data_IF_144761979680
#
_entry.id   IF_144761979680
#
_cell.length_a   1.000
_cell.length_b   1.000
_cell.length_c   1.000
_cell.angle_alpha   90.00
_cell.angle_beta   90.00
_cell.angle_gamma   90.00
#
_symmetry.space_group_name_H-M   'P 1'
#
loop_
_entity.id
_entity.type
_entity.pdbx_description
1 polymer ?
#
# COMPACT_ATOMS: atom_id res chain seq x y z
N UNK A 1 -10.31 -55.90 -33.27
CA UNK A 1 -10.33 -56.38 -31.90
C UNK A 1 -8.81 -55.17 -31.60
N UNK A 2 -9.04 -54.19 -31.43
CA UNK A 2 -8.11 -52.77 -30.75
C UNK A 2 -7.06 -53.07 -30.18
N UNK A 3 -5.77 -52.66 -30.00
CA UNK A 3 -4.60 -52.04 -30.84
C UNK A 3 -4.22 -51.78 -30.30
N UNK A 4 -2.80 -52.02 -30.88
CA UNK A 4 -1.58 -52.11 -29.98
C UNK A 4 -0.47 -51.41 -30.60
N UNK A 5 0.23 -50.55 -29.92
CA UNK A 5 1.54 -49.94 -30.23
C UNK A 5 1.05 -48.60 -30.87
N UNK A 6 1.02 -47.07 -30.32
CA UNK A 6 2.80 -46.56 -30.65
C UNK A 6 3.50 -45.50 -29.60
N UNK A 7 4.98 -46.05 -29.38
CA UNK A 7 6.06 -45.10 -29.22
C UNK A 7 5.92 -43.65 -29.66
N UNK A 8 5.36 -42.26 -28.46
CA UNK A 8 5.54 -41.14 -28.43
C UNK A 8 6.91 -40.52 -27.76
N UNK A 9 7.72 -40.38 -28.36
CA UNK A 9 8.87 -39.74 -28.13
C UNK A 9 8.69 -38.25 -27.67
N UNK A 10 8.62 -37.49 -26.67
CA UNK A 10 8.64 -36.73 -26.17
C UNK A 10 10.00 -35.57 -26.47
N UNK A 11 10.38 -35.07 -27.67
CA UNK A 11 11.71 -33.68 -27.23
C UNK A 11 11.40 -32.50 -26.83
N UNK A 12 12.17 -32.90 -26.04
CA UNK A 12 12.17 -31.23 -24.99
C UNK A 12 13.24 -30.07 -25.94
N UNK A 13 12.79 -28.68 -26.24
CA UNK A 13 13.29 -27.82 -26.95
C UNK A 13 13.40 -26.78 -25.94
N UNK A 14 14.75 -26.55 -25.59
CA UNK A 14 14.55 -25.24 -24.32
C UNK A 14 14.99 -24.33 -25.31
N UNK A 15 13.92 -23.74 -26.09
CA UNK A 15 14.22 -21.88 -26.14
C UNK A 15 12.61 -21.36 -26.02
N UNK A 16 12.18 -20.80 -25.69
CA UNK A 16 11.38 -19.49 -25.19
C UNK A 16 10.21 -19.96 -24.40
N UNK A 17 10.60 -20.36 -23.32
CA UNK A 17 9.56 -20.47 -22.01
C UNK A 17 8.03 -21.46 -21.96
N UNK A 18 7.74 -21.55 -23.41
CA UNK A 18 6.91 -22.55 -23.63
C UNK A 18 6.98 -24.13 -23.85
N UNK A 19 6.20 -24.90 -23.15
CA UNK A 19 6.25 -26.26 -23.16
C UNK A 19 4.80 -26.84 -24.63
N UNK A 20 5.41 -26.89 -25.74
CA UNK A 20 3.95 -27.92 -26.81
C UNK A 20 3.93 -29.46 -26.67
N UNK A 21 2.82 -29.29 -25.59
CA UNK A 21 2.62 -30.68 -26.37
C UNK A 21 1.77 -30.94 -27.88
N UNK A 22 2.36 -31.64 -29.04
CA UNK A 22 1.70 -31.87 -29.98
C UNK A 22 0.77 -33.34 -30.42
N UNK A 23 -0.06 -32.78 -29.54
CA UNK A 23 -1.21 -34.02 -29.62
C UNK A 23 -1.16 -34.31 -31.16
N UNK A 24 -0.62 -35.40 -31.88
CA UNK A 24 -1.37 -35.78 -33.37
C UNK A 24 -3.30 -36.57 -33.32
N UNK A 25 -3.73 -35.88 -33.24
CA UNK A 25 -5.18 -36.28 -33.69
C UNK A 25 -5.99 -35.29 -33.52
N UNK A 26 -6.60 -34.85 -34.33
CA UNK A 26 -7.62 -34.02 -34.25
C UNK A 26 -7.07 -31.98 -33.74
N UNK A 27 -7.27 -31.12 -35.00
CA UNK A 27 -6.38 -29.86 -34.87
C UNK A 27 -7.11 -28.79 -34.17
N UNK A 28 -7.35 -28.99 -32.62
CA UNK A 28 -7.20 -28.54 -31.58
C UNK A 28 -5.71 -28.24 -31.12
N UNK A 29 -4.96 -26.91 -31.24
CA UNK A 29 -4.15 -26.61 -30.20
C UNK A 29 -4.32 -26.46 -28.69
N UNK A 30 -5.05 -27.12 -27.86
CA UNK A 30 -4.78 -27.14 -26.89
C UNK A 30 -3.79 -26.54 -25.97
N UNK A 31 -3.66 -25.30 -25.80
CA UNK A 31 -3.13 -24.31 -25.09
C UNK A 31 -3.33 -25.08 -23.73
N UNK A 32 -2.49 -25.77 -23.19
CA UNK A 32 -2.81 -26.04 -21.70
C UNK A 32 -1.93 -25.53 -20.78
N UNK A 33 -2.65 -24.24 -20.31
CA UNK A 33 -1.93 -23.40 -19.35
C UNK A 33 -1.47 -24.00 -18.32
N UNK A 34 -0.25 -23.60 -17.60
CA UNK A 34 0.59 -24.50 -16.74
C UNK A 34 0.07 -24.50 -15.71
N UNK A 35 -1.39 -23.37 -15.23
CA UNK A 35 -2.08 -22.99 -13.90
C UNK A 35 -2.87 -24.29 -13.43
N UNK A 36 -2.65 -25.83 -14.04
CA UNK A 36 -3.93 -26.78 -13.90
C UNK A 36 -2.83 -27.72 -13.03
N UNK A 37 -1.41 -27.84 -12.80
CA UNK A 37 -0.32 -28.45 -12.36
C UNK A 37 0.09 -28.39 -10.71
N UNK A 38 0.16 -27.35 -10.15
CA UNK A 38 0.15 -26.84 -9.18
C UNK A 38 -1.06 -25.96 -8.73
N UNK A 39 -1.59 -25.79 -7.35
CA UNK A 39 -2.67 -25.50 -6.48
C UNK A 39 -2.24 -24.61 -6.23
N UNK A 40 -2.43 -23.35 -7.33
CA UNK A 40 -2.37 -22.35 -7.55
C UNK A 40 -3.62 -21.56 -6.82
N UNK A 41 -3.71 -20.61 -6.04
CA UNK A 41 -5.03 -19.59 -5.63
C UNK A 41 -5.24 -19.00 -6.88
N UNK A 42 -6.43 -18.65 -7.24
CA UNK A 42 -6.34 -17.63 -8.21
C UNK A 42 -6.71 -16.31 -7.31
N UNK A 43 -6.46 -15.42 -7.39
CA UNK A 43 -6.46 -14.19 -7.07
C UNK A 43 -7.54 -13.10 -7.99
N UNK A 44 -8.49 -12.81 -7.78
CA UNK A 44 -9.24 -11.96 -8.99
C UNK A 44 -8.87 -10.73 -8.42
N UNK A 45 -8.13 -9.98 -9.50
CA UNK A 45 -8.05 -8.11 -9.36
C UNK A 45 -8.69 -7.73 -10.13
N UNK A 46 -8.79 -6.39 -9.62
CA UNK A 46 -9.95 -5.45 -10.09
C UNK A 46 -9.03 -4.17 -9.55
N UNK A 47 -8.81 -3.22 -10.59
CA UNK A 47 -8.70 -1.94 -10.53
C UNK A 47 -9.41 -1.12 -9.64
N UNK A 48 -9.04 -0.12 -8.88
CA UNK A 48 -10.01 0.71 -8.05
C UNK A 48 -9.51 2.23 -8.34
N UNK A 49 -8.33 2.16 -8.42
CA UNK A 49 -7.51 3.44 -9.19
C UNK A 49 -6.68 3.43 -9.87
N UNK A 50 -6.83 4.24 -11.24
CA UNK A 50 -5.16 4.57 -12.34
C UNK A 50 -4.57 5.14 -11.94
N UNK A 51 -3.35 5.66 -12.25
CA UNK A 51 -2.54 6.90 -11.83
C UNK A 51 -3.26 8.43 -12.00
N UNK A 52 -3.80 8.27 -13.16
CA UNK A 52 -4.48 9.67 -12.87
C UNK A 52 -5.42 9.90 -11.99
N UNK A 53 -6.28 8.88 -11.15
CA UNK A 53 -7.09 8.65 -9.97
C UNK A 53 -5.96 8.88 -8.79
N UNK A 54 -4.91 8.38 -8.69
CA UNK A 54 -4.46 8.25 -7.29
C UNK A 54 -3.67 10.09 -8.06
N UNK A 55 -3.31 10.73 -9.13
CA UNK A 55 -3.04 12.20 -8.89
C UNK A 55 -4.02 12.88 -8.65
N UNK A 56 -5.34 12.82 -9.07
CA UNK A 56 -6.37 13.90 -8.37
C UNK A 56 -6.76 13.46 -6.93
N UNK A 57 -6.48 12.62 -6.60
CA UNK A 57 -6.86 11.82 -5.00
C UNK A 57 -5.96 12.94 -4.46
N UNK A 58 -4.16 12.67 -4.31
CA UNK A 58 -3.56 13.38 -3.76
C UNK A 58 -3.56 15.09 -3.94
N UNK A 59 -3.96 15.86 -5.18
CA UNK A 59 -4.33 17.23 -5.56
C UNK A 59 -5.38 17.71 -4.35
N UNK A 60 -6.42 16.30 -4.33
CA UNK A 60 -7.80 17.41 -3.17
C UNK A 60 -7.27 17.25 -1.92
N UNK A 61 -6.23 16.06 -1.73
CA UNK A 61 -5.45 15.96 -0.25
C UNK A 61 -5.01 17.24 0.31
N UNK A 62 -4.47 17.50 -0.56
CA UNK A 62 -3.41 18.60 -0.70
C UNK A 62 -3.62 20.08 -0.41
N UNK A 63 -5.16 20.24 -1.00
CA UNK A 63 -5.84 21.56 -0.79
C UNK A 63 -6.70 21.65 0.87
N UNK A 64 -6.75 20.27 1.03
CA UNK A 64 -7.84 19.58 2.16
C UNK A 64 -6.93 20.12 3.84
N UNK A 65 -5.64 19.76 3.05
CA UNK A 65 -4.93 19.82 4.30
C UNK A 65 -4.57 21.72 4.50
N UNK A 66 -4.63 21.87 3.69
CA UNK A 66 -3.84 23.61 3.53
C UNK A 66 -5.41 24.37 4.45
N UNK A 67 -6.15 24.37 3.77
CA UNK A 67 -7.55 24.77 4.51
C UNK A 67 -8.14 24.39 5.97
N UNK A 68 -7.86 23.33 6.00
CA UNK A 68 -8.06 22.97 7.63
C UNK A 68 -7.21 23.52 8.85
N UNK A 69 -5.61 23.67 7.89
CA UNK A 69 -4.66 23.86 9.34
C UNK A 69 -4.42 25.53 8.91
N UNK A 70 -5.26 26.35 7.93
CA UNK A 70 -5.42 27.59 7.72
C UNK A 70 -3.83 27.96 7.30
N UNK A 71 -3.09 27.26 6.40
CA UNK A 71 -2.25 27.05 5.74
C UNK A 71 -1.12 25.95 6.25
N UNK A 72 0.22 25.93 6.20
CA UNK A 72 1.37 25.03 6.60
C UNK A 72 2.60 25.56 7.36
N UNK A 73 2.38 26.37 7.85
CA UNK A 73 3.83 27.02 8.46
C UNK A 73 3.79 25.81 9.65
N UNK A 74 2.81 25.76 10.32
CA UNK A 74 3.13 24.74 11.56
C UNK A 74 2.50 23.21 11.46
N UNK A 75 2.50 23.01 10.02
CA UNK A 75 2.40 21.67 9.80
C UNK A 75 3.74 20.66 9.72
N UNK A 76 3.42 19.94 10.27
CA UNK A 76 4.56 18.61 9.37
C UNK A 76 3.84 17.29 9.35
N UNK A 77 4.17 16.65 7.84
CA UNK A 77 3.89 15.47 7.19
C UNK A 77 4.92 14.10 7.40
N UNK A 78 4.22 13.42 8.64
CA UNK A 78 4.85 12.03 8.98
C UNK A 78 4.29 10.65 7.64
N UNK A 79 4.84 10.46 6.78
CA UNK A 79 4.96 9.27 6.42
C UNK A 79 4.89 7.98 7.50
N UNK A 80 4.30 7.14 7.07
CA UNK A 80 4.36 5.49 7.38
C UNK A 80 5.03 4.48 6.75
N UNK A 81 5.91 3.97 7.40
CA UNK A 81 6.18 2.40 6.26
C UNK A 81 5.34 2.05 5.60
N UNK A 82 5.53 1.82 4.49
CA UNK A 82 6.79 1.94 3.14
C UNK A 82 5.84 2.84 2.70
N UNK A 83 4.70 3.02 2.19
CA UNK A 83 4.03 3.79 1.20
C UNK A 83 3.45 4.83 1.63
N UNK A 84 3.46 4.85 3.29
CA UNK A 84 2.53 6.36 3.53
C UNK A 84 4.02 7.21 3.17
N UNK A 85 5.24 7.19 3.19
CA UNK A 85 6.25 8.33 3.09
C UNK A 85 6.29 8.52 1.59
N UNK A 86 6.28 7.57 0.58
CA UNK A 86 5.89 8.26 -0.55
C UNK A 86 4.56 9.25 -1.12
N UNK A 87 3.49 8.83 -0.58
CA UNK A 87 2.53 9.48 -0.24
C UNK A 87 3.14 10.80 0.56
N UNK A 88 3.80 10.68 1.07
CA UNK A 88 3.70 12.30 2.32
C UNK A 88 4.79 13.34 1.18
N UNK A 89 5.72 12.58 0.62
CA UNK A 89 6.71 13.56 -0.29
C UNK A 89 5.85 13.65 -1.54
N UNK A 90 4.75 13.29 -1.35
CA UNK A 90 3.85 13.55 -2.99
C UNK A 90 3.37 14.81 -2.49
N UNK A 91 2.64 14.18 -1.66
CA UNK A 91 1.64 15.81 -0.81
C UNK A 91 2.40 16.96 -0.67
N UNK A 92 3.95 16.77 0.05
CA UNK A 92 4.44 17.86 0.33
C UNK A 92 5.21 18.87 -0.92
N UNK A 93 5.19 17.74 -1.90
CA UNK A 93 5.20 18.62 -3.30
C UNK A 93 4.32 19.29 -3.95
N UNK A 94 3.17 18.62 -3.96
CA UNK A 94 1.50 19.43 -4.26
C UNK A 94 1.55 21.00 -2.92
N UNK A 95 1.38 20.46 -1.74
CA UNK A 95 1.51 21.47 -1.02
C UNK A 95 2.92 22.92 -1.53
N UNK A 96 3.45 22.37 -1.68
CA UNK A 96 4.71 23.61 -2.08
C UNK A 96 4.28 24.37 -3.26
N UNK A 97 3.39 23.27 -4.35
CA UNK A 97 3.68 24.26 -5.60
C UNK A 97 2.27 25.11 -5.84
N UNK A 98 1.39 24.99 -4.65
CA UNK A 98 0.38 25.82 -3.78
C UNK A 98 0.18 27.09 -2.97
N UNK A 99 1.24 26.65 -1.73
CA UNK A 99 1.43 27.19 -1.00
C UNK A 99 2.94 27.95 -1.22
N UNK A 100 3.99 27.85 -2.11
CA UNK A 100 4.70 28.37 -2.44
C UNK A 100 5.61 28.35 -0.58
N UNK A 101 5.90 27.41 -0.21
CA UNK A 101 6.24 27.53 1.09
C UNK A 101 6.75 25.47 1.21
N UNK A 102 7.70 25.43 1.98
CA UNK A 102 8.02 23.70 2.00
C UNK A 102 7.28 23.32 3.27
N UNK A 103 6.67 22.74 3.22
CA UNK A 103 6.42 21.66 4.66
C UNK A 103 7.01 20.26 4.67
N UNK A 104 7.40 20.39 6.16
CA UNK A 104 8.68 19.33 6.68
C UNK A 104 7.76 17.99 6.52
N UNK A 105 8.61 17.10 5.78
CA UNK A 105 8.19 15.94 5.86
C UNK A 105 8.98 14.82 6.73
N UNK A 106 8.71 13.78 7.60
CA UNK A 106 9.09 12.59 8.94
C UNK A 106 8.79 11.42 7.92
N UNK A 107 9.54 10.56 8.58
CA UNK A 107 9.22 9.08 8.66
C UNK A 107 9.21 8.37 9.87
N UNK A 108 8.24 7.76 9.71
CA UNK A 108 8.13 6.71 11.08
C UNK A 108 7.81 4.91 10.64
N UNK A 109 8.69 4.36 10.93
CA UNK A 109 8.32 3.07 10.92
C UNK A 109 8.27 2.29 12.37
N UNK A 110 7.06 2.03 12.32
CA UNK A 110 6.43 1.25 13.60
C UNK A 110 6.22 -0.41 13.56
N UNK A 111 7.25 -1.24 12.74
CA UNK A 111 7.68 -2.39 12.57
C UNK A 111 7.46 -3.01 14.06
N UNK A 112 8.38 -2.02 15.56
CA UNK A 112 8.47 -2.47 16.89
C UNK A 112 7.24 -2.24 17.26
N UNK A 113 6.19 -1.81 16.93
CA UNK A 113 4.90 -1.36 17.92
C UNK A 113 3.83 -2.48 17.33
N UNK A 114 4.30 -3.36 16.91
CA UNK A 114 3.32 -4.33 16.64
C UNK A 114 3.23 -5.29 17.96
N UNK A 115 2.17 -5.28 18.52
CA UNK A 115 1.43 -5.96 19.62
C UNK A 115 1.40 -7.67 19.72
N UNK A 116 2.14 -8.33 18.63
CA UNK A 116 2.27 -9.86 18.73
C UNK A 116 3.90 -10.16 18.80
N UNK A 117 5.04 -9.06 19.48
CA UNK A 117 6.36 -9.44 19.78
C UNK A 117 6.27 -9.61 21.26
N UNK A 118 5.65 -10.44 21.62
CA UNK A 118 5.79 -10.57 22.52
C UNK A 118 6.75 -12.20 22.64
N UNK A 119 7.69 -11.76 22.45
CA UNK A 119 9.04 -12.27 22.86
C UNK A 119 10.77 -11.26 22.81
N UNK A 120 10.90 -11.37 23.80
CA UNK A 120 12.32 -11.24 23.96
C UNK A 120 13.72 -10.81 23.05
N UNK A 121 13.71 -9.52 22.76
CA UNK A 121 14.92 -9.03 22.75
C UNK A 121 15.59 -7.98 23.49
N UNK A 122 16.30 -8.33 24.96
CA UNK A 122 17.34 -6.97 25.35
C UNK A 122 17.70 -5.81 24.18
N UNK A 123 17.00 -4.48 24.67
CA UNK A 123 17.34 -3.49 23.43
C UNK A 123 16.43 -3.21 22.06
N UNK A 124 15.29 -2.61 22.65
CA UNK A 124 14.47 -1.87 21.34
C UNK A 124 15.51 -1.44 20.22
N UNK A 125 16.13 -1.81 19.36
CA UNK A 125 17.07 -1.14 18.71
C UNK A 125 16.12 -0.24 18.20
N UNK A 126 16.46 1.66 18.31
CA UNK A 126 16.16 2.20 17.84
C UNK A 126 15.59 2.13 16.81
N UNK A 127 13.95 2.54 15.91
CA UNK A 127 14.05 3.07 15.19
C UNK A 127 14.43 4.10 14.21
N UNK A 128 15.00 3.82 13.11
CA UNK A 128 14.81 5.15 12.59
C UNK A 128 13.91 5.84 11.91
N UNK A 129 12.69 6.61 13.32
CA UNK A 129 12.39 7.66 12.55
C UNK A 129 12.85 8.89 13.26
N UNK A 130 13.17 9.41 11.48
CA UNK A 130 13.22 10.70 10.84
C UNK A 130 12.60 11.93 10.94
N UNK A 131 12.59 12.64 12.06
CA UNK A 131 11.76 13.58 11.88
C UNK A 131 12.58 14.68 11.72
N UNK A 132 12.66 15.45 10.41
CA UNK A 132 13.93 16.31 10.61
C UNK A 132 13.89 17.82 11.17
N UNK A 133 12.12 18.21 11.92
CA UNK A 133 12.26 18.86 12.71
C UNK A 133 11.18 18.93 13.85
N UNK A 134 11.52 19.39 15.66
CA UNK A 134 10.64 19.53 16.54
C UNK A 134 9.03 19.19 15.86
N UNK A 135 8.38 18.26 16.44
CA UNK A 135 6.58 17.79 16.35
C UNK A 135 6.09 18.94 17.54
N UNK A 136 7.03 19.34 18.59
CA UNK A 136 6.01 20.34 19.61
C UNK A 136 5.26 21.36 19.21
N UNK A 137 4.01 21.39 19.59
CA UNK A 137 3.01 22.59 19.65
C UNK A 137 2.86 22.64 18.16
N UNK A 138 2.99 21.33 16.91
CA UNK A 138 2.85 21.59 15.85
C UNK A 138 1.53 20.55 15.36
N UNK A 139 0.92 20.82 14.17
CA UNK A 139 -0.36 19.71 13.58
C UNK A 139 1.16 19.02 12.81
N UNK A 140 0.97 17.69 13.26
CA UNK A 140 1.46 16.59 12.29
C UNK A 140 0.30 15.87 11.95
N UNK A 141 0.45 15.25 10.61
CA UNK A 141 -0.46 14.81 9.74
C UNK A 141 0.04 13.29 9.48
N UNK A 142 -0.07 12.36 10.21
CA UNK A 142 0.02 10.94 9.58
C UNK A 142 -0.34 10.55 8.25
N UNK A 143 0.50 9.84 7.47
CA UNK A 143 0.08 9.73 6.49
C UNK A 143 0.41 7.99 6.08
N UNK A 144 -0.55 6.95 5.41
CA UNK A 144 -0.65 5.75 5.47
C UNK A 144 -1.23 5.44 4.24
N UNK A 145 -0.89 4.29 3.62
CA UNK A 145 -1.67 4.10 1.98
C UNK A 145 -3.17 3.68 2.25
N UNK A 146 -3.41 2.92 3.16
CA UNK A 146 -5.18 1.81 3.45
C UNK A 146 -5.31 1.92 4.48
N UNK A 147 -6.24 2.77 5.11
CA UNK A 147 -6.99 2.96 6.60
C UNK A 147 -7.71 1.17 6.55
N UNK A 148 -7.17 -0.05 7.44
CA UNK A 148 -7.92 -0.82 7.57
C UNK A 148 -8.51 -0.99 9.50
N UNK A 149 -7.83 -1.54 10.13
CA UNK A 149 -8.25 -1.84 11.81
C UNK A 149 -8.23 -0.70 12.49
N UNK A 150 -6.92 0.51 12.15
CA UNK A 150 -6.35 1.12 12.73
C UNK A 150 -5.46 0.72 13.67
N UNK A 151 -5.23 -0.45 13.50
CA UNK A 151 -3.72 -0.83 14.86
C UNK A 151 -2.65 -0.05 14.17
N UNK A 152 -1.92 0.14 13.05
CA UNK A 152 -1.01 0.79 12.53
C UNK A 152 -1.03 2.12 12.88
N UNK A 153 -2.09 2.99 13.00
CA UNK A 153 -2.05 4.27 13.29
C UNK A 153 -2.16 4.52 14.76
N UNK A 154 -2.97 3.99 15.45
CA UNK A 154 -2.55 3.64 16.96
C UNK A 154 -1.00 3.61 17.49
N UNK A 155 -0.26 2.65 16.81
CA UNK A 155 1.12 2.73 16.80
C UNK A 155 1.95 3.63 16.55
N UNK A 156 1.42 4.18 15.12
CA UNK A 156 2.16 5.70 14.94
C UNK A 156 1.82 7.04 15.82
N UNK A 157 0.32 6.81 16.32
CA UNK A 157 0.06 7.76 17.64
C UNK A 157 1.18 8.12 18.90
N UNK A 158 1.31 6.55 19.35
CA UNK A 158 1.81 6.01 20.52
C UNK A 158 3.75 6.63 20.42
N UNK A 159 4.41 6.08 19.33
CA UNK A 159 5.49 6.76 18.70
C UNK A 159 5.67 7.79 18.86
N UNK A 160 4.82 8.96 18.12
CA UNK A 160 4.81 10.36 18.02
C UNK A 160 4.98 10.85 19.48
N UNK A 161 3.67 10.57 20.33
CA UNK A 161 3.73 10.71 21.96
C UNK A 161 5.18 10.27 22.38
N UNK A 162 6.13 9.42 22.09
CA UNK A 162 7.35 8.89 22.85
C UNK A 162 8.33 10.73 22.41
N UNK A 163 8.28 11.06 21.24
CA UNK A 163 9.53 11.56 20.48
C UNK A 163 8.74 13.39 20.54
N UNK A 164 7.60 13.87 20.73
CA UNK A 164 6.77 15.44 21.30
C UNK A 164 5.98 15.07 21.97
N UNK A 165 5.51 16.80 21.91
CA UNK A 165 4.20 16.69 22.20
C UNK A 165 3.28 17.61 20.73
N UNK A 166 2.84 17.34 19.62
CA UNK A 166 1.93 17.97 18.63
C UNK A 166 1.39 18.50 19.47
N UNK A 167 0.73 19.63 19.00
CA UNK A 167 -0.62 20.65 19.09
C UNK A 167 -1.98 19.73 19.05
N UNK A 168 -1.55 19.14 18.02
CA UNK A 168 -2.76 17.98 16.77
C UNK A 168 -1.90 16.82 15.79
N UNK A 169 -2.33 15.59 16.11
CA UNK A 169 -2.14 14.74 15.13
C UNK A 169 -3.70 14.70 13.95
N UNK A 170 -3.35 14.38 13.16
CA UNK A 170 -4.12 14.13 11.53
C UNK A 170 -3.85 12.89 11.60
N UNK A 171 -4.65 12.48 10.51
CA UNK A 171 -4.64 11.32 9.55
C UNK A 171 -5.10 11.53 8.22
N UNK A 172 -4.49 11.37 7.13
CA UNK A 172 -4.51 11.28 6.04
C UNK A 172 -4.38 10.00 5.41
N UNK A 173 -5.45 9.68 4.43
CA UNK A 173 -4.65 8.20 3.75
C UNK A 173 -5.37 8.16 2.02
N UNK A 174 -4.71 7.53 1.49
CA UNK A 174 -5.43 7.43 0.19
C UNK A 174 -6.35 6.51 -0.09
N UNK A 175 -6.28 5.04 0.79
CA UNK A 175 -7.48 4.60 0.42
C UNK A 175 -8.21 4.44 2.40
N UNK A 176 -9.58 4.31 2.35
CA UNK A 176 -10.41 3.84 3.49
C UNK A 176 -11.36 2.61 2.76
N UNK A 177 -10.74 1.34 3.72
CA UNK A 177 -11.22 0.16 3.27
C UNK A 177 -12.23 -0.63 4.41
N UNK A 178 -12.70 0.47 5.22
CA UNK A 178 -13.53 0.10 6.55
C UNK A 178 -12.74 -0.77 7.21
N UNK A 179 -13.61 -1.59 7.84
CA UNK A 179 -13.23 -2.52 9.72
C UNK A 179 -12.43 -2.13 10.16
N UNK A 180 -12.89 -1.50 10.97
CA UNK A 180 -12.27 -0.53 12.23
C UNK A 180 -11.90 -1.33 13.25
N UNK A 181 -10.85 -1.78 13.72
CA UNK A 181 -10.93 -2.28 15.11
C UNK A 181 -11.16 -1.70 16.59
N UNK A 182 -10.52 -0.07 16.19
CA UNK A 182 -10.15 0.17 16.78
C UNK A 182 -10.90 2.20 16.57
N UNK A 183 -11.27 2.82 17.40
CA UNK A 183 -11.88 4.28 17.01
C UNK A 183 -11.22 5.47 17.04
N UNK A 184 -10.72 5.08 14.93
CA UNK A 184 -10.07 5.72 14.64
C UNK A 184 -10.33 5.97 13.05
N UNK A 185 -10.20 7.48 12.97
CA UNK A 185 -10.82 7.93 11.49
C UNK A 185 -10.19 8.86 10.94
N UNK A 186 -9.64 8.91 9.64
CA UNK A 186 -9.33 9.38 8.98
C UNK A 186 -9.96 11.33 8.93
N UNK A 187 -9.03 12.07 9.02
CA UNK A 187 -9.52 13.50 8.86
C UNK A 187 -9.36 13.77 7.23
N UNK A 188 -8.49 13.65 6.02
CA UNK A 188 -8.48 13.29 4.83
C UNK A 188 -8.48 12.11 3.94
N UNK A 189 -9.27 11.41 3.68
CA UNK A 189 -9.65 10.37 2.45
C UNK A 189 -9.71 10.30 0.78
N UNK A 190 -8.43 9.90 0.18
CA UNK A 190 -8.32 9.75 -1.05
C UNK A 190 -9.59 9.07 -1.87
N UNK A 191 -9.86 7.96 -1.81
CA UNK A 191 -11.11 6.89 -2.04
C UNK A 191 -11.74 5.74 -0.90
N UNK A 192 -13.14 6.14 -0.82
CA UNK A 192 -13.70 4.87 0.65
C UNK A 192 -13.81 3.85 -0.88
N UNK A 193 -13.52 3.00 -0.17
CA UNK A 193 -14.12 1.78 -0.84
C UNK A 193 -14.37 0.40 0.16
N UNK A 194 -15.81 0.41 0.24
CA UNK A 194 -16.53 -0.69 0.71
C UNK A 194 -15.72 -1.99 0.33
N UNK A 195 -15.26 -3.06 1.13
CA UNK A 195 -14.19 -4.06 1.41
C UNK A 195 -15.42 -4.95 1.71
N UNK A 196 -14.78 -6.28 1.81
CA UNK A 196 -15.09 -7.81 2.59
C UNK A 196 -13.72 -7.79 3.39
N UNK A 197 -14.22 -8.41 4.50
CA UNK A 197 -12.95 -9.02 5.28
C UNK A 197 -11.87 -9.99 4.22
N UNK A 198 -12.55 -10.68 3.52
CA UNK A 198 -11.36 -11.52 1.90
C UNK A 198 -11.10 -10.99 1.53
N UNK A 199 -11.17 -9.60 1.31
CA UNK A 199 -10.78 -8.69 0.06
C UNK A 199 -9.72 -8.20 0.82
N UNK A 200 -8.35 -7.82 -0.13
CA UNK A 200 -7.23 -7.26 0.03
C UNK A 200 -7.22 -5.78 -0.73
N UNK A 201 -6.74 -4.87 -0.54
CA UNK A 201 -6.37 -3.57 -1.35
C UNK A 201 -4.73 -3.41 -1.66
N UNK A 202 -4.14 -3.86 -2.56
CA UNK A 202 -3.31 -3.54 -3.06
C UNK A 202 -2.56 -2.20 -3.79
N UNK A 203 -1.91 -1.24 -3.00
CA UNK A 203 -1.52 -0.26 -3.14
C UNK A 203 0.23 0.17 -4.06
N UNK A 204 0.01 -0.03 -5.10
CA UNK A 204 1.17 0.56 -6.30
C UNK A 204 1.80 1.94 -6.29
N UNK A 205 3.19 2.24 -6.07
CA UNK A 205 3.52 3.39 -6.37
C UNK A 205 4.57 3.09 -7.52
N UNK A 206 4.51 4.34 -8.33
CA UNK A 206 5.91 4.02 -8.89
C UNK A 206 7.48 4.20 -8.28
N UNK A 207 7.85 5.08 -7.39
CA UNK A 207 8.82 4.48 -6.50
C UNK A 207 9.35 3.35 -5.85
N UNK A 208 8.13 2.36 -5.93
CA UNK A 208 8.82 0.90 -5.32
C UNK A 208 7.94 0.15 -6.02
N UNK A 209 7.13 0.20 -6.91
CA UNK A 209 6.72 -0.80 -7.82
C UNK A 209 6.80 -0.75 -9.68
N UNK A 210 6.82 0.54 -9.99
CA UNK A 210 7.01 0.81 -10.97
C UNK A 210 5.84 0.88 -11.34
N UNK A 211 4.57 1.11 -10.75
CA UNK A 211 3.68 1.96 -11.94
C UNK A 211 2.70 2.32 -10.19
N UNK A 212 1.75 3.12 -10.82
CA UNK A 212 0.43 3.59 -10.20
C UNK A 212 -0.99 3.47 -10.19
N UNK A 213 -1.11 2.44 -9.53
CA UNK A 213 -2.44 1.54 -9.51
C UNK A 213 -2.75 0.86 -7.83
N UNK A 214 -3.91 1.22 -7.51
CA UNK A 214 -4.72 0.59 -6.20
C UNK A 214 -5.59 -0.24 -7.07
N UNK A 215 -5.60 -2.09 -6.71
CA UNK A 215 -5.86 -3.10 -6.87
C UNK A 215 -7.01 -3.26 -5.94
N UNK A 216 -8.26 -4.10 -5.90
CA UNK A 216 -8.96 -5.43 -4.75
C UNK A 216 -8.63 -6.50 -5.22
N UNK A 217 -8.01 -7.44 -4.22
CA UNK A 217 -7.80 -8.93 -4.58
C UNK A 217 -9.01 -9.48 -3.80
N UNK A 218 -9.37 -10.36 -4.25
CA UNK A 218 -10.54 -11.21 -3.44
C UNK A 218 -9.78 -12.88 -3.50
N UNK A 219 -9.57 -13.83 -2.96
CA UNK A 219 -9.33 -15.22 -2.91
C UNK A 219 -10.54 -15.83 -3.30
N UNK A 220 -10.43 -16.34 -4.81
CA UNK A 220 -11.41 -17.44 -5.71
C UNK A 220 -11.41 -18.80 -4.75
#
# INVERSE_FOLDING_TARGET
MSMSIDNTAVSCSKRQGFFYAVGKNSGEDLLINRSKMAGEEHLEEKEILDEKAIGRALTRLAHEIIERNEGVDAVVLVGIKTRGIYLANRLAERIEAIEKKKVAVGELDITLYRDDLKQKTDDPKLIDSILPVSIESKSVILIDDVLYTGRTIRAAMDALMDIGRPQRIQLAVLIDRGHRELPIRPDYIGKNVPTSKEEEIAVQLNEIDGTDTVMIRTKS
#
